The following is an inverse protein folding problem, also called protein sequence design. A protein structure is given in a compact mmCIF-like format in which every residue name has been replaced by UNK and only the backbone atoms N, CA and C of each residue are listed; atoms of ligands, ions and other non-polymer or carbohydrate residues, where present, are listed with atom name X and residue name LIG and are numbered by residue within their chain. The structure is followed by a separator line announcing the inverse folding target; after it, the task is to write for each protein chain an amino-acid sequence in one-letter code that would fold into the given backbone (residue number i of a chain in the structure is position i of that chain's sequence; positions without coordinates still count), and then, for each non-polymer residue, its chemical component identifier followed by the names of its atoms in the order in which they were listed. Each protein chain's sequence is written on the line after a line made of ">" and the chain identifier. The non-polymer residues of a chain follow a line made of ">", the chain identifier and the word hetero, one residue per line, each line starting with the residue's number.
data_IF_476696510317
#
_entry.id   IF_476696510317
#
_cell.length_a   1.000
_cell.length_b   1.000
_cell.length_c   1.000
_cell.angle_alpha   90.00
_cell.angle_beta   90.00
_cell.angle_gamma   90.00
#
_symmetry.space_group_name_H-M   'P 1'
#
loop_
_entity.id
_entity.type
_entity.pdbx_description
1 polymer ?
#
# COMPACT_ATOMS: atom_id res chain seq x y z
N UNK A 1 24.42 21.87 24.08
CA UNK A 1 23.73 21.58 22.60
C UNK A 1 24.35 19.84 22.95
N UNK A 2 23.40 18.54 22.57
CA UNK A 2 23.77 17.58 22.31
C UNK A 2 25.29 17.59 21.76
N UNK A 3 26.04 16.96 21.68
CA UNK A 3 27.34 16.45 21.40
C UNK A 3 27.98 15.12 20.63
N UNK A 4 26.88 14.15 20.63
CA UNK A 4 26.73 12.60 20.94
C UNK A 4 26.62 12.36 19.12
N UNK A 5 27.33 11.58 18.73
CA UNK A 5 27.07 10.52 17.54
C UNK A 5 25.33 10.35 16.83
N UNK A 6 25.23 10.51 16.06
CA UNK A 6 23.68 10.67 15.48
C UNK A 6 23.91 9.93 13.89
N UNK A 7 22.73 8.95 13.85
CA UNK A 7 22.90 8.77 12.73
C UNK A 7 22.17 7.04 12.59
N UNK A 8 22.23 6.31 11.08
CA UNK A 8 21.62 4.58 11.65
C UNK A 8 22.30 3.99 12.42
N UNK A 9 21.65 3.28 13.14
CA UNK A 9 22.02 1.93 14.53
C UNK A 9 22.69 1.07 14.00
N UNK A 10 23.47 0.26 14.45
CA UNK A 10 24.17 -0.85 14.52
C UNK A 10 23.19 -1.99 13.69
N UNK A 11 22.07 -2.45 14.30
CA UNK A 11 21.12 -3.17 13.65
C UNK A 11 21.09 -2.75 12.36
N UNK A 12 20.54 -1.42 11.76
CA UNK A 12 20.26 -0.70 10.57
C UNK A 12 21.46 -1.17 9.16
N UNK A 13 22.73 -0.93 9.99
CA UNK A 13 23.94 -1.00 9.33
C UNK A 13 24.40 -2.57 8.98
N UNK A 14 23.90 -3.29 10.26
CA UNK A 14 23.99 -4.75 9.47
C UNK A 14 23.27 -5.10 8.73
N UNK A 15 22.36 -4.53 8.31
CA UNK A 15 21.22 -4.79 7.01
C UNK A 15 21.28 -4.03 5.71
N UNK A 16 21.92 -3.17 5.69
CA UNK A 16 22.19 -2.57 4.43
C UNK A 16 22.63 -2.59 3.53
N UNK A 17 23.28 -3.89 3.42
CA UNK A 17 23.85 -4.70 1.76
C UNK A 17 22.78 -5.12 1.75
N UNK A 18 21.37 -5.59 1.74
CA UNK A 18 20.04 -6.14 1.02
C UNK A 18 19.63 -4.78 1.60
N UNK A 19 18.70 -4.33 0.20
CA UNK A 19 17.37 -3.33 0.14
C UNK A 19 16.27 -3.93 0.77
N UNK A 20 16.17 -5.49 0.68
CA UNK A 20 14.84 -6.15 0.72
C UNK A 20 15.09 -6.25 2.45
N UNK A 21 16.57 -6.75 3.07
CA UNK A 21 16.34 -6.87 4.71
C UNK A 21 16.15 -5.61 5.36
N UNK A 22 16.50 -4.53 4.56
CA UNK A 22 16.71 -3.30 4.78
C UNK A 22 15.32 -2.74 5.26
N UNK A 23 14.64 -3.13 3.86
CA UNK A 23 13.33 -2.94 3.47
C UNK A 23 11.66 -3.52 4.98
N UNK A 24 12.39 -5.23 5.02
CA UNK A 24 12.15 -5.54 6.36
C UNK A 24 12.07 -5.23 7.26
N UNK A 25 12.93 -4.96 7.69
CA UNK A 25 13.73 -4.00 8.86
C UNK A 25 12.35 -3.27 9.24
N UNK A 26 12.23 -2.18 8.45
CA UNK A 26 10.76 -0.69 8.39
C UNK A 26 9.48 -1.33 8.12
N UNK A 27 9.41 -2.62 7.57
CA UNK A 27 8.22 -2.73 7.53
C UNK A 27 8.18 -4.48 7.44
N UNK A 28 8.54 -5.16 8.82
CA UNK A 28 8.29 -6.89 9.50
C UNK A 28 7.54 -7.53 8.66
N UNK A 29 7.84 -8.84 8.52
CA UNK A 29 7.43 -9.73 7.90
C UNK A 29 6.09 -9.99 7.94
N UNK A 30 5.80 -10.18 10.30
CA UNK A 30 4.86 -10.18 10.93
C UNK A 30 3.44 -9.38 9.73
N UNK A 31 3.89 -8.05 9.75
CA UNK A 31 3.15 -7.02 9.40
C UNK A 31 2.75 -7.33 8.56
N UNK A 32 3.15 -7.64 7.09
CA UNK A 32 2.93 -8.36 6.28
C UNK A 32 2.01 -9.85 6.48
N UNK A 33 2.29 -10.40 7.37
CA UNK A 33 0.76 -11.16 7.23
C UNK A 33 -0.33 -11.01 8.22
N UNK A 34 0.09 -9.73 8.75
CA UNK A 34 -1.46 -9.72 9.26
C UNK A 34 -2.64 -8.79 7.75
N UNK A 35 -1.81 -7.86 6.98
CA UNK A 35 -2.29 -7.46 5.69
C UNK A 35 -3.03 -8.56 4.97
N UNK A 36 -2.36 -9.42 5.17
CA UNK A 36 -2.81 -11.15 3.97
C UNK A 36 -3.80 -11.29 5.26
N UNK A 37 -4.20 -11.49 6.11
CA UNK A 37 -5.16 -12.36 6.81
C UNK A 37 -6.51 -10.84 6.89
N UNK A 38 -5.69 -9.89 7.30
CA UNK A 38 -7.06 -8.57 7.06
C UNK A 38 -7.69 -8.78 5.69
N UNK A 39 -6.91 -8.50 4.86
CA UNK A 39 -7.26 -8.39 3.38
C UNK A 39 -8.33 -9.37 2.83
N UNK A 40 -7.95 -10.76 3.27
CA UNK A 40 -8.67 -11.85 3.17
C UNK A 40 -10.04 -12.13 4.09
N UNK A 41 -10.19 -11.24 5.79
CA UNK A 41 -11.10 -10.96 6.11
C UNK A 41 -12.37 -9.97 5.24
N UNK A 42 -11.51 -9.12 4.90
CA UNK A 42 -12.39 -8.19 4.26
C UNK A 42 -12.73 -8.46 3.08
N UNK A 43 -12.73 -9.60 2.39
CA UNK A 43 -12.52 -10.31 0.97
C UNK A 43 -14.25 -11.00 1.40
N UNK A 44 -13.47 -11.78 2.84
CA UNK A 44 -15.34 -12.31 3.00
C UNK A 44 -16.02 -11.53 3.44
N UNK A 45 -16.26 -10.75 3.83
CA UNK A 45 -17.16 -9.69 4.67
C UNK A 45 -17.90 -9.10 3.37
N UNK A 46 -17.22 -8.75 2.34
CA UNK A 46 -18.00 -8.09 1.04
C UNK A 46 -18.55 -9.25 -0.10
N UNK A 47 -18.64 -10.63 0.42
CA UNK A 47 -18.19 -11.22 -0.71
C UNK A 47 -20.09 -11.62 -1.19
N UNK A 48 -20.38 -11.68 0.26
CA UNK A 48 -21.92 -11.29 -0.50
C UNK A 48 -22.19 -10.38 -1.51
N UNK A 49 -21.91 -9.44 -0.68
CA UNK A 49 -22.51 -7.20 -1.68
C UNK A 49 -21.68 -7.41 -3.18
N UNK A 50 -20.69 -8.02 -3.21
CA UNK A 50 -19.99 -8.03 -4.21
C UNK A 50 -20.67 -8.99 -5.40
N UNK A 51 -21.23 -10.43 -4.81
CA UNK A 51 -21.53 -11.25 -5.96
C UNK A 51 -23.04 -10.55 -5.90
N UNK A 52 -23.41 -10.09 -5.15
CA UNK A 52 -25.07 -9.05 -5.89
C UNK A 52 -24.99 -7.80 -6.44
N UNK A 53 -24.15 -6.81 -6.34
CA UNK A 53 -23.59 -6.25 -7.62
C UNK A 53 -23.22 -6.83 -8.96
N UNK A 54 -22.43 -7.68 -8.78
CA UNK A 54 -22.12 -8.47 -9.96
C UNK A 54 -23.24 -8.75 -10.50
N UNK A 55 -24.12 -9.78 -9.98
CA UNK A 55 -25.63 -10.15 -10.26
C UNK A 55 -26.53 -9.59 -10.95
N UNK A 56 -26.54 -8.11 -10.34
CA UNK A 56 -27.30 -6.64 -10.65
C UNK A 56 -26.90 -6.30 -12.21
N UNK A 57 -25.23 -5.72 -12.35
CA UNK A 57 -24.45 -5.35 -12.97
C UNK A 57 -24.61 -6.50 -14.53
N UNK A 58 -25.32 -7.56 -14.67
CA UNK A 58 -25.21 -8.83 -15.62
C UNK A 58 -26.32 -7.70 -16.90
N UNK A 59 -24.59 -7.26 -18.29
CA UNK A 59 -25.55 -7.41 -19.51
C UNK A 59 -25.22 -8.06 -20.41
N UNK A 60 -24.46 -9.18 -19.95
CA UNK A 60 -24.28 -9.98 -21.59
C UNK A 60 -25.53 -11.12 -21.29
N UNK A 61 -25.65 -11.44 -22.79
CA UNK A 61 -26.79 -12.50 -23.14
C UNK A 61 -25.84 -14.24 -22.48
N UNK A 62 -26.47 -14.68 -21.54
CA UNK A 62 -26.10 -15.81 -20.72
C UNK A 62 -26.05 -15.36 -19.30
N UNK A 63 -27.18 -15.24 -18.13
CA UNK A 63 -27.17 -14.39 -16.87
C UNK A 63 -26.73 -15.53 -16.42
N UNK A 64 -25.46 -15.73 -15.47
CA UNK A 64 -24.99 -16.57 -14.38
C UNK A 64 -26.32 -15.99 -13.38
N UNK A 65 -26.67 -17.39 -12.78
CA UNK A 65 -27.11 -17.35 -11.31
C UNK A 65 -26.40 -17.07 -10.20
N UNK A 66 -27.01 -16.58 -9.30
CA UNK A 66 -26.39 -16.19 -8.16
C UNK A 66 -25.31 -16.74 -7.42
N UNK A 67 -25.53 -17.96 -7.56
CA UNK A 67 -25.21 -18.99 -7.08
C UNK A 67 -23.96 -19.49 -7.76
N UNK A 68 -24.13 -19.58 -8.87
CA UNK A 68 -22.54 -19.53 -9.51
C UNK A 68 -21.93 -18.77 -9.85
N UNK A 69 -22.22 -17.29 -9.50
CA UNK A 69 -21.01 -16.35 -9.29
C UNK A 69 -20.48 -16.40 -8.12
N UNK A 70 -21.17 -17.22 -6.59
CA UNK A 70 -21.19 -16.95 -5.28
C UNK A 70 -19.33 -18.39 -5.53
N UNK A 71 -19.96 -19.03 -5.63
CA UNK A 71 -18.78 -20.23 -5.56
C UNK A 71 -17.73 -19.66 -6.40
N UNK A 72 -17.94 -19.13 -8.19
CA UNK A 72 -16.86 -18.90 -8.82
C UNK A 72 -16.04 -17.77 -7.48
N UNK A 73 -16.73 -16.70 -7.19
CA UNK A 73 -15.84 -15.51 -6.29
C UNK A 73 -15.82 -16.35 -4.97
N UNK A 74 -16.37 -17.30 -4.32
CA UNK A 74 -15.71 -18.13 -3.29
C UNK A 74 -14.68 -19.09 -3.67
N UNK A 75 -14.49 -19.20 -4.73
CA UNK A 75 -13.25 -20.52 -4.51
C UNK A 75 -12.00 -19.95 -5.13
N UNK A 76 -11.78 -18.24 -5.38
CA UNK A 76 -10.89 -17.74 -5.14
C UNK A 76 -9.70 -18.09 -3.68
N UNK A 77 -8.16 -17.84 -4.54
CA UNK A 77 -7.29 -18.52 -3.40
C UNK A 77 -7.43 -17.04 -2.51
N UNK A 78 -7.20 -17.95 -1.22
CA UNK A 78 -6.56 -16.72 -0.35
C UNK A 78 -5.43 -15.53 -0.98
N UNK A 79 -5.37 -14.48 -0.37
CA UNK A 79 -4.52 -13.64 -0.56
C UNK A 79 -2.66 -13.99 0.95
N UNK A 80 -1.94 -14.01 0.19
CA UNK A 80 -0.55 -14.46 1.06
C UNK A 80 0.51 -13.36 1.25
N UNK A 81 0.88 -13.19 1.89
CA UNK A 81 1.79 -11.64 2.32
C UNK A 81 2.58 -12.13 1.18
N UNK A 82 3.25 -12.71 0.54
CA UNK A 82 4.10 -12.65 -0.31
C UNK A 82 3.78 -11.94 -1.52
N UNK A 83 2.39 -12.33 -1.41
CA UNK A 83 1.65 -11.81 -3.02
C UNK A 83 1.61 -10.13 -3.01
N UNK A 84 1.32 -9.87 -1.71
CA UNK A 84 1.10 -8.05 -1.41
C UNK A 84 2.53 -7.71 -1.30
N UNK A 85 3.55 -7.83 -1.36
CA UNK A 85 5.27 -7.96 -1.45
C UNK A 85 5.78 -7.69 -3.06
N UNK A 86 4.92 -8.81 -3.99
CA UNK A 86 4.92 -8.69 -5.45
C UNK A 86 4.09 -7.68 -5.72
N UNK A 87 3.00 -7.09 -5.58
CA UNK A 87 2.19 -5.99 -5.74
C UNK A 87 2.71 -5.10 -5.44
N UNK A 88 4.14 -3.98 -4.08
CA UNK A 88 4.25 -3.60 -3.63
C UNK A 88 5.32 -3.23 -4.86
N UNK A 89 6.29 -4.68 -4.94
CA UNK A 89 7.52 -4.48 -6.04
C UNK A 89 6.98 -3.87 -7.45
N UNK A 90 5.95 -4.69 -8.11
CA UNK A 90 5.20 -3.95 -9.10
C UNK A 90 4.81 -2.35 -9.19
N UNK A 91 4.31 -2.20 -8.20
CA UNK A 91 4.17 -0.19 -8.47
C UNK A 91 5.29 0.40 -7.90
N UNK A 92 6.20 -0.15 -7.24
CA UNK A 92 7.80 0.35 -7.56
C UNK A 92 8.42 0.52 -8.54
N UNK A 93 8.32 -0.46 -9.67
CA UNK A 93 8.97 -0.82 -11.11
C UNK A 93 8.02 0.28 -12.14
N UNK A 94 6.86 0.31 -11.45
CA UNK A 94 5.80 1.31 -12.48
C UNK A 94 6.47 2.73 -11.77
N UNK A 95 6.81 2.83 -10.93
CA UNK A 95 7.34 4.29 -10.53
C UNK A 95 8.83 4.55 -10.61
N UNK A 96 9.63 3.79 -11.05
CA UNK A 96 11.14 3.70 -11.33
C UNK A 96 10.74 4.13 -13.58
N UNK A 97 9.91 3.31 -13.79
CA UNK A 97 9.93 3.15 -15.36
C UNK A 97 8.12 3.16 -15.96
N UNK A 98 7.51 4.30 -15.77
CA UNK A 98 5.90 4.72 -15.96
C UNK A 98 6.60 4.89 -17.19
N UNK A 99 5.55 3.84 -18.01
CA UNK A 99 5.28 3.56 -19.07
C UNK A 99 4.08 5.03 -19.40
N UNK A 100 4.13 5.71 -20.63
CA UNK A 100 3.94 6.50 -20.95
C UNK A 100 2.34 6.53 -21.37
N UNK A 101 1.41 4.93 -21.67
CA UNK A 101 0.08 5.09 -21.61
C UNK A 101 -0.60 4.93 -20.33
N UNK A 102 -0.97 3.19 -20.18
CA UNK A 102 -1.60 2.69 -19.21
C UNK A 102 -1.15 2.02 -18.11
N UNK A 103 -1.20 1.85 -16.83
CA UNK A 103 -0.88 0.68 -15.91
C UNK A 103 -0.75 -0.79 -16.58
N UNK A 104 -2.02 -1.13 -17.20
CA UNK A 104 -2.66 -2.22 -17.66
C UNK A 104 -1.51 -2.88 -18.33
N UNK A 105 -0.92 -1.56 -19.58
CA UNK A 105 0.64 -1.62 -20.74
C UNK A 105 1.78 -2.66 -19.94
N UNK A 106 2.07 -2.54 -18.67
CA UNK A 106 2.70 -3.40 -17.57
C UNK A 106 2.25 -5.03 -18.23
N UNK A 107 1.33 -5.79 -18.66
CA UNK A 107 0.97 -6.75 -18.41
C UNK A 107 1.06 -6.75 -20.70
N UNK A 108 1.08 -6.00 -21.02
CA UNK A 108 0.95 -6.26 -22.86
C UNK A 108 1.72 -7.53 -23.00
N UNK A 109 1.70 -8.32 -23.53
CA UNK A 109 1.95 -9.38 -24.44
C UNK A 109 2.99 -9.06 -25.40
N UNK A 110 2.40 -7.85 -26.16
CA UNK A 110 2.78 -7.13 -28.03
C UNK A 110 4.06 -6.82 -27.68
N UNK A 111 5.06 -6.51 -28.85
CA UNK A 111 5.63 -5.46 -28.83
C UNK A 111 4.86 -4.39 -30.39
N UNK A 112 5.36 -3.11 -29.89
CA UNK A 112 4.70 -2.48 -30.63
C UNK A 112 5.78 -1.43 -31.18
N UNK A 113 6.00 -1.71 -32.39
CA UNK A 113 7.39 -0.63 -32.82
C UNK A 113 8.54 -0.89 -31.74
N UNK A 114 9.18 0.28 -31.18
CA UNK A 114 10.50 0.03 -30.34
C UNK A 114 10.25 -0.30 -29.04
N UNK A 115 8.68 -0.08 -28.89
CA UNK A 115 7.97 -0.35 -27.55
C UNK A 115 7.86 -1.32 -26.36
N UNK A 116 8.89 -2.30 -25.91
CA UNK A 116 8.66 -3.27 -25.67
C UNK A 116 7.88 -4.48 -24.48
N UNK A 117 7.58 -6.00 -25.21
CA UNK A 117 6.75 -6.37 -24.43
C UNK A 117 6.56 -6.14 -22.70
N UNK A 118 5.09 -6.13 -22.00
CA UNK A 118 5.27 -5.62 -20.49
C UNK A 118 5.83 -7.59 -19.78
N UNK A 119 6.77 -6.70 -18.75
CA UNK A 119 7.24 -8.01 -17.92
C UNK A 119 6.50 -8.18 -16.59
N UNK A 120 5.09 -7.95 -16.27
CA UNK A 120 5.13 -7.83 -14.95
C UNK A 120 3.89 -9.32 -15.07
N UNK A 121 3.64 -9.96 -16.05
CA UNK A 121 2.94 -11.36 -16.27
C UNK A 121 3.85 -12.73 -15.60
N UNK A 122 5.64 -12.07 -15.63
CA UNK A 122 6.53 -12.85 -15.16
C UNK A 122 7.06 -13.06 -13.54
N UNK A 123 5.93 -12.08 -12.58
CA UNK A 123 6.04 -11.69 -11.56
C UNK A 123 4.53 -12.27 -10.87
N UNK A 124 2.99 -11.65 -11.85
CA UNK A 124 2.04 -11.94 -11.53
C UNK A 124 0.78 -11.49 -12.68
N UNK A 125 -0.12 -12.50 -12.57
CA UNK A 125 -1.29 -12.15 -13.64
C UNK A 125 -1.73 -10.83 -13.50
N UNK A 126 -2.29 -10.82 -14.17
CA UNK A 126 -3.10 -9.08 -13.92
C UNK A 126 -4.60 -9.22 -13.55
N UNK A 127 -4.71 -10.36 -13.77
CA UNK A 127 -6.27 -10.36 -12.59
C UNK A 127 -5.79 -10.88 -11.56
N UNK A 128 -5.16 -11.28 -10.76
CA UNK A 128 -4.79 -11.70 -9.83
C UNK A 128 -4.22 -10.49 -8.97
N UNK A 129 -3.26 -9.39 -9.67
CA UNK A 129 -2.80 -7.84 -9.35
C UNK A 129 -4.23 -7.31 -8.89
N UNK A 130 -5.42 -7.27 -9.97
CA UNK A 130 -6.53 -6.50 -9.89
C UNK A 130 -7.03 -7.41 -9.14
N UNK A 131 -7.15 -8.47 -8.36
CA UNK A 131 -7.54 -8.98 -7.26
C UNK A 131 -7.53 -8.75 -6.20
N UNK A 132 -6.03 -8.62 -5.73
CA UNK A 132 -5.21 -8.35 -4.88
C UNK A 132 -5.64 -6.73 -3.85
N UNK A 133 -5.16 -5.57 -5.63
CA UNK A 133 -5.50 -4.71 -5.53
C UNK A 133 -7.06 -4.24 -5.04
N UNK A 134 -7.97 -4.75 -5.06
CA UNK A 134 -9.61 -4.47 -4.55
C UNK A 134 -10.11 -4.66 -3.83
N UNK A 135 -8.41 -6.07 -3.03
CA UNK A 135 -9.10 -5.95 -1.41
C UNK A 135 -8.15 -6.00 -0.15
N UNK A 136 -6.41 -5.75 -0.98
CA UNK A 136 -5.77 -5.14 0.25
C UNK A 136 -6.29 -4.14 1.30
N UNK A 137 -6.25 -4.44 2.77
CA UNK A 137 -6.88 -3.95 3.63
C UNK A 137 -5.69 -3.91 4.94
N UNK A 138 -5.45 -3.06 5.79
CA UNK A 138 -4.64 -3.08 6.87
C UNK A 138 -5.31 -3.15 8.26
N UNK A 139 -6.04 -3.33 8.36
CA UNK A 139 -6.98 -2.91 9.45
C UNK A 139 -8.28 -4.07 9.72
N UNK A 140 -8.84 -4.25 10.41
CA UNK A 140 -10.18 -4.84 10.55
C UNK A 140 -11.22 -3.30 10.67
N UNK A 141 -11.98 -3.63 10.18
CA UNK A 141 -13.41 -2.59 9.60
C UNK A 141 -14.34 -3.04 10.42
N UNK A 142 -14.66 -4.22 10.99
CA UNK A 142 -15.38 -4.29 12.24
C UNK A 142 -15.16 -3.71 13.56
N UNK A 143 -13.78 -3.52 13.52
CA UNK A 143 -13.17 -2.48 15.03
C UNK A 143 -13.76 -1.34 15.58
N UNK A 144 -14.45 -1.53 16.41
CA UNK A 144 -15.15 -0.33 17.47
C UNK A 144 -14.63 1.02 16.90
N UNK A 145 -12.83 0.79 17.22
CA UNK A 145 -12.32 2.38 16.76
C UNK A 145 -12.21 2.51 15.61
N UNK A 146 -12.48 1.65 14.23
CA UNK A 146 -13.51 2.37 12.87
C UNK A 146 -14.00 3.21 12.80
N UNK A 147 -15.04 3.64 14.33
CA UNK A 147 -16.39 4.62 14.02
C UNK A 147 -15.16 6.21 14.66
N UNK A 148 -13.92 5.77 15.47
CA UNK A 148 -13.73 7.00 16.09
C UNK A 148 -12.88 7.72 15.26
N UNK A 149 -11.35 6.57 14.84
CA UNK A 149 -10.28 6.89 14.54
C UNK A 149 -10.45 7.41 13.05
N UNK A 150 -10.88 8.52 12.25
CA UNK A 150 -10.38 8.89 11.22
C UNK A 150 -9.06 8.19 10.21
N UNK A 151 -8.14 8.11 10.40
CA UNK A 151 -7.07 7.21 9.86
C UNK A 151 -7.13 6.13 10.05
N UNK A 152 -8.01 4.87 11.03
CA UNK A 152 -8.24 3.64 11.16
C UNK A 152 -7.58 3.07 10.05
N UNK A 153 -7.78 2.98 8.55
CA UNK A 153 -7.66 2.38 7.32
C UNK A 153 -6.29 2.28 7.24
N UNK A 154 -5.29 3.04 7.95
CA UNK A 154 -3.94 3.07 7.17
C UNK A 154 -3.13 2.95 9.02
N UNK A 155 -3.81 3.00 10.16
CA UNK A 155 -3.51 2.99 11.64
C UNK A 155 -2.60 1.66 11.98
N UNK A 156 -2.28 0.53 11.62
CA UNK A 156 -1.65 -0.32 11.14
C UNK A 156 -0.38 -0.01 10.31
N UNK A 157 0.10 0.37 9.52
CA UNK A 157 0.92 1.05 8.62
C UNK A 157 1.69 1.94 9.56
N UNK A 158 0.69 3.25 10.16
CA UNK A 158 1.34 4.16 10.71
C UNK A 158 2.14 3.69 12.21
N UNK A 159 1.27 2.92 12.81
CA UNK A 159 1.35 2.46 14.24
C UNK A 159 3.34 1.41 13.98
N UNK A 160 3.70 0.37 12.91
CA UNK A 160 4.59 -0.13 12.35
C UNK A 160 5.21 0.80 12.09
N UNK A 161 5.28 1.70 11.27
CA UNK A 161 6.00 2.66 10.75
C UNK A 161 6.97 3.93 12.31
N UNK A 162 5.92 3.94 13.12
CA UNK A 162 6.29 4.80 14.23
C UNK A 162 7.09 3.95 15.46
N UNK A 163 6.70 2.64 15.13
CA UNK A 163 7.85 1.78 16.04
C UNK A 163 9.44 1.09 15.08
N UNK A 164 9.32 1.31 14.17
CA UNK A 164 10.45 0.73 13.20
C UNK A 164 11.12 2.04 13.37
N UNK A 165 10.96 3.16 12.71
CA UNK A 165 11.82 4.33 12.44
C UNK A 165 12.80 5.17 13.19
N UNK A 166 11.94 5.48 14.85
CA UNK A 166 12.90 5.68 16.24
C UNK A 166 13.56 4.54 16.31
N UNK A 167 13.51 3.23 15.76
CA UNK A 167 14.39 2.33 16.23
C UNK A 167 16.01 2.15 15.33
N UNK A 168 15.25 2.61 14.19
CA UNK A 168 16.19 2.50 13.12
C UNK A 168 17.11 3.45 13.20
N UNK A 169 17.38 4.35 13.75
CA UNK A 169 17.78 5.97 13.53
C UNK A 169 18.23 6.53 14.88
N UNK A 170 19.35 6.63 15.45
CA UNK A 170 19.61 7.77 16.33
C UNK A 170 19.35 9.03 16.53
N UNK A 171 18.51 9.87 17.33
CA UNK A 171 17.92 10.92 17.15
C UNK A 171 19.19 12.34 17.16
N UNK A 172 19.24 13.13 16.08
CA UNK A 172 19.79 14.07 15.85
C UNK A 172 19.90 15.42 16.88
N UNK A 173 21.08 16.24 17.36
CA UNK A 173 20.73 17.41 17.84
C UNK A 173 19.99 18.56 17.10
N UNK A 174 19.76 18.65 15.68
CA UNK A 174 19.02 19.52 15.14
C UNK A 174 18.11 18.64 14.42
N UNK A 175 16.63 19.07 14.44
CA UNK A 175 15.84 18.30 14.05
C UNK A 175 14.54 19.34 13.10
N UNK A 176 14.42 18.73 11.96
CA UNK A 176 13.58 19.43 10.98
C UNK A 176 11.94 18.96 11.29
N UNK A 177 11.00 20.64 11.79
CA UNK A 177 9.54 20.17 11.56
C UNK A 177 9.21 20.71 10.45
N UNK A 178 8.33 19.85 9.26
CA UNK A 178 7.42 20.34 8.57
C UNK A 178 6.07 19.56 7.90
N UNK A 179 5.34 20.40 7.17
CA UNK A 179 4.10 19.70 6.65
C UNK A 179 4.61 19.08 5.68
N UNK A 180 4.17 17.27 5.10
CA UNK A 180 3.68 16.82 3.81
C UNK A 180 2.75 16.78 3.90
N UNK A 181 2.40 16.40 2.60
CA UNK A 181 0.81 16.25 1.57
C UNK A 181 1.36 14.85 1.16
N UNK A 182 0.48 13.92 1.31
CA UNK A 182 0.09 12.79 0.58
C UNK A 182 -1.41 13.34 -0.64
N UNK A 183 -1.30 13.77 -1.55
CA UNK A 183 -2.14 13.73 -2.72
C UNK A 183 -3.25 12.94 -2.73
N UNK A 184 -4.13 13.36 -2.11
CA UNK A 184 -5.85 12.47 -3.21
C UNK A 184 -6.73 13.47 -3.06
N UNK A 185 -7.83 13.00 -3.57
CA UNK A 185 -8.98 14.23 -4.07
C UNK A 185 -10.15 13.40 -4.09
N UNK A 186 -9.98 11.88 -3.54
CA UNK A 186 -10.60 11.02 -3.39
C UNK A 186 -11.98 11.91 -1.79
N UNK A 187 -13.12 11.75 -2.49
CA UNK A 187 -14.15 12.69 -1.41
C UNK A 187 -14.38 11.84 -0.25
N UNK A 188 -14.39 10.62 -0.10
CA UNK A 188 -14.69 9.91 0.61
C UNK A 188 -13.25 9.22 2.08
N UNK A 189 -12.40 10.35 1.58
CA UNK A 189 -10.99 10.15 2.81
C UNK A 189 -11.25 11.16 3.92
N UNK A 190 -11.65 10.34 4.81
CA UNK A 190 -11.51 11.51 6.56
C UNK A 190 -11.06 12.31 6.24
N UNK A 191 -9.80 12.45 5.85
CA UNK A 191 -8.26 12.97 6.53
C UNK A 191 -7.84 13.83 5.59
N UNK A 192 -8.73 14.37 4.16
CA UNK A 192 -8.79 15.02 3.16
C UNK A 192 -8.88 16.88 3.52
N UNK A 193 -8.02 17.69 3.25
CA UNK A 193 -7.60 19.02 3.79
C UNK A 193 -7.87 19.77 2.30
N UNK A 194 -7.57 20.88 2.36
CA UNK A 194 -7.53 21.79 1.59
C UNK A 194 -6.11 22.52 1.61
N UNK A 195 -5.36 23.14 1.11
CA UNK A 195 -3.82 23.58 1.52
C UNK A 195 -3.84 24.33 0.37
N UNK A 196 -4.35 25.86 0.44
CA UNK A 196 -4.13 26.89 -0.95
C UNK A 196 -2.62 26.94 -1.09
N UNK A 197 -1.50 27.15 -0.62
CA UNK A 197 -0.38 27.46 -1.00
C UNK A 197 0.96 26.05 -1.55
N UNK A 198 -0.11 24.93 -1.60
CA UNK A 198 0.79 23.49 -1.62
C UNK A 198 0.31 23.23 -3.37
N UNK A 199 1.22 22.87 -4.32
CA UNK A 199 1.24 22.63 -5.41
C UNK A 199 -0.09 21.52 -5.65
N UNK A 200 -0.10 20.39 -5.02
CA UNK A 200 -1.44 19.09 -4.65
C UNK A 200 -2.25 19.57 -3.98
N UNK A 201 -3.16 20.83 -3.91
CA UNK A 201 -3.92 21.40 -3.41
C UNK A 201 -5.26 20.67 -1.83
N UNK A 202 -4.93 19.45 -2.80
CA UNK A 202 -6.43 18.44 -2.06
C UNK A 202 -5.64 16.63 -1.50
N UNK A 203 -5.56 17.32 -0.23
CA UNK A 203 -4.88 15.78 0.59
C UNK A 203 -4.57 15.44 2.20
N UNK A 204 -3.93 14.08 2.16
CA UNK A 204 -4.11 14.13 3.85
C UNK A 204 -2.86 14.90 4.10
N UNK A 205 -3.09 15.58 5.19
CA UNK A 205 -1.93 16.74 5.56
C UNK A 205 -0.88 15.92 6.69
N UNK A 206 0.25 16.11 6.58
CA UNK A 206 0.91 14.85 7.18
C UNK A 206 2.01 16.12 8.21
N UNK A 207 2.53 15.61 10.09
CA UNK A 207 3.23 16.60 10.15
C UNK A 207 4.63 15.48 10.49
N UNK A 208 5.61 16.00 9.81
CA UNK A 208 6.98 15.24 9.62
C UNK A 208 7.61 15.83 10.17
N UNK A 209 8.48 15.30 11.18
CA UNK A 209 9.69 15.82 12.20
C UNK A 209 11.20 14.68 11.70
N UNK A 210 11.66 15.32 11.08
CA UNK A 210 13.21 14.75 10.37
C UNK A 210 14.83 14.96 10.71
N UNK A 211 15.27 14.18 10.18
CA UNK A 211 16.87 14.59 10.71
C UNK A 211 17.21 15.95 9.80
N UNK A 212 17.48 17.22 10.44
CA UNK A 212 18.01 18.46 9.56
C UNK A 212 19.22 18.02 7.91
N UNK A 213 20.16 16.94 8.33
CA UNK A 213 21.10 16.95 7.63
C UNK A 213 20.75 15.80 6.36
N UNK A 214 20.31 14.27 6.91
CA UNK A 214 19.99 12.98 6.03
C UNK A 214 18.55 13.35 5.60
N UNK A 215 17.60 14.01 6.24
CA UNK A 215 16.50 14.19 5.71
C UNK A 215 15.34 13.20 6.17
N UNK A 216 16.23 12.02 6.71
CA UNK A 216 15.24 10.85 7.40
C UNK A 216 14.51 11.37 8.67
N UNK A 217 13.36 10.58 7.90
CA UNK A 217 11.75 10.64 9.11
C UNK A 217 11.79 9.69 10.33
N UNK A 218 11.76 10.57 11.45
CA UNK A 218 11.84 10.06 13.09
C UNK A 218 10.28 9.71 13.22
N UNK A 219 9.66 10.82 13.20
CA UNK A 219 8.17 11.07 14.00
C UNK A 219 6.91 11.86 13.03
#
# INVERSE_FOLDING_TARGET
>A
LYTGAYGPTSEVLELAESPLDLFLFFMPKKFWRKVAAESNRYFLQNLAARVDRMYANQKTPGKKTRDELMMREAKKDDIEAHEIMHVLGLLLARMLNPRHCCFRDHWSTERVGAVARGTFNDYMPRHRFEHIMANVHFTNNADPQAASDRAWKVRSVVKTLRETFPRGYTTPPVVSFDKGVIPSRYRNNPTRQYLKNKPQKWGTKLFLTCCADTAYYMR
#
